data_IF_982392939379
#
_entry.id   IF_982392939379
#
_cell.length_a   1.000
_cell.length_b   1.000
_cell.length_c   1.000
_cell.angle_alpha   90.00
_cell.angle_beta   90.00
_cell.angle_gamma   90.00
#
_symmetry.space_group_name_H-M   'P 1'
#
loop_
_entity.id
_entity.type
_entity.pdbx_description
1 polymer ?
#
# COMPACT_ATOMS: atom_id res chain seq x y z
N UNK A 1 -0.64 15.96 7.50
CA UNK A 1 -0.65 14.88 8.03
C UNK A 1 -1.99 14.25 7.73
N UNK A 2 -2.45 13.42 7.51
CA UNK A 2 -3.97 12.94 6.98
C UNK A 2 -4.72 12.26 8.31
N UNK A 3 -5.81 12.83 8.02
CA UNK A 3 -7.04 11.90 8.86
C UNK A 3 -8.15 12.01 8.40
N UNK A 4 -8.93 10.83 8.81
CA UNK A 4 -10.17 10.46 8.41
C UNK A 4 -11.75 11.13 9.87
N UNK A 5 -11.99 11.86 8.74
CA UNK A 5 -13.42 12.07 9.37
C UNK A 5 -14.46 11.93 9.02
N UNK A 6 -15.40 11.96 10.29
CA UNK A 6 -17.29 11.64 9.55
C UNK A 6 -17.84 13.00 9.18
N UNK A 7 -18.66 13.15 8.20
CA UNK A 7 -19.13 14.76 7.75
C UNK A 7 -20.54 14.37 7.82
N UNK A 8 -21.36 14.97 8.42
CA UNK A 8 -22.84 14.83 8.09
C UNK A 8 -22.83 15.75 7.28
N UNK A 9 -24.26 14.77 6.10
CA UNK A 9 -24.65 15.94 5.00
C UNK A 9 -26.31 16.17 5.46
N UNK A 10 -26.75 17.36 5.36
CA UNK A 10 -27.89 18.34 5.22
C UNK A 10 -28.57 17.32 4.18
N UNK A 11 -28.75 16.37 3.00
CA UNK A 11 -29.28 15.30 2.46
C UNK A 11 -28.99 14.61 2.39
N UNK A 12 -29.87 13.45 2.11
CA UNK A 12 -29.74 12.46 1.97
C UNK A 12 -29.98 11.80 0.57
N UNK A 13 -28.35 12.78 0.50
CA UNK A 13 -27.16 11.68 -0.34
C UNK A 13 -26.52 10.56 -0.34
N UNK A 14 -26.61 9.87 1.00
CA UNK A 14 -25.79 8.80 1.66
C UNK A 14 -26.75 7.66 2.64
N UNK A 15 -26.30 6.58 2.59
CA UNK A 15 -27.27 5.78 3.47
C UNK A 15 -28.01 6.56 4.84
N UNK A 16 -27.11 7.21 5.71
CA UNK A 16 -26.72 7.25 6.78
C UNK A 16 -26.66 8.99 6.88
N UNK A 17 -27.01 9.56 5.68
CA UNK A 17 -26.66 10.95 5.96
C UNK A 17 -25.43 11.49 6.55
N UNK A 18 -23.98 10.54 6.32
CA UNK A 18 -22.75 10.80 7.13
C UNK A 18 -22.05 9.98 5.58
N UNK A 19 -21.25 10.19 5.35
CA UNK A 19 -19.91 10.33 4.88
C UNK A 19 -18.41 10.12 5.28
N UNK A 20 -17.42 9.22 5.56
CA UNK A 20 -16.47 9.47 6.15
C UNK A 20 -15.43 10.12 4.55
N UNK A 21 -14.67 10.93 4.77
CA UNK A 21 -13.68 11.82 4.25
C UNK A 21 -12.40 11.50 5.30
N UNK A 22 -11.06 11.57 4.14
CA UNK A 22 -9.71 12.15 3.78
C UNK A 22 -9.37 13.37 4.11
N UNK A 23 -8.58 13.97 4.62
CA UNK A 23 -8.63 15.33 4.98
C UNK A 23 -7.05 15.45 5.59
N UNK A 24 -6.52 16.57 4.68
CA UNK A 24 -4.92 16.56 4.95
C UNK A 24 -5.26 17.61 6.40
N UNK A 25 -4.52 17.62 7.31
CA UNK A 25 -4.47 18.34 8.33
C UNK A 25 -3.46 19.62 8.21
N UNK A 26 -2.67 19.79 7.17
CA UNK A 26 -1.58 20.86 7.58
C UNK A 26 -3.20 22.10 6.45
N UNK A 27 -3.58 21.62 5.07
CA UNK A 27 -4.51 22.53 4.74
C UNK A 27 -5.75 22.65 5.23
N UNK A 28 -6.29 21.31 6.33
CA UNK A 28 -7.58 21.39 6.70
C UNK A 28 -8.67 21.43 5.59
N UNK A 29 -8.10 20.76 4.36
CA UNK A 29 -9.28 20.38 3.01
C UNK A 29 -9.01 18.73 3.25
N UNK A 30 -10.38 18.17 2.48
CA UNK A 30 -10.18 16.83 1.98
C UNK A 30 -9.01 16.88 0.54
N UNK A 31 -8.07 16.07 1.51
CA UNK A 31 -7.93 15.14 0.37
C UNK A 31 -8.66 15.05 -1.46
N UNK A 32 -8.31 15.78 -2.55
CA UNK A 32 -8.86 15.69 -3.88
C UNK A 32 -9.55 14.58 -4.03
N UNK A 33 -8.29 13.45 -4.26
CA UNK A 33 -8.57 12.21 -5.08
C UNK A 33 -9.23 11.38 -4.32
N UNK A 34 -9.02 11.31 -2.91
CA UNK A 34 -9.86 10.57 -1.89
C UNK A 34 -11.19 11.08 -1.81
N UNK A 35 -11.54 12.08 -1.83
CA UNK A 35 -13.05 13.07 -1.81
C UNK A 35 -13.60 12.30 -2.89
N UNK A 36 -12.93 12.50 -4.74
CA UNK A 36 -13.63 11.85 -5.75
C UNK A 36 -13.99 10.48 -5.59
N UNK A 37 -13.05 9.68 -5.11
CA UNK A 37 -13.46 8.19 -4.82
C UNK A 37 -14.46 8.00 -3.49
N UNK A 38 -14.52 8.97 -2.39
CA UNK A 38 -15.51 8.92 -1.56
C UNK A 38 -17.02 9.00 -2.29
N UNK A 39 -17.34 10.21 -2.84
CA UNK A 39 -17.95 10.65 -3.59
C UNK A 39 -18.72 9.68 -4.64
N UNK A 40 -18.19 8.80 -5.54
CA UNK A 40 -18.38 8.36 -6.74
C UNK A 40 -18.35 6.66 -6.05
N UNK A 41 -17.91 6.25 -5.62
CA UNK A 41 -17.37 4.62 -5.52
C UNK A 41 -17.77 4.15 -3.87
N UNK A 42 -17.70 4.86 -2.95
CA UNK A 42 -17.56 4.34 -1.70
C UNK A 42 -19.11 4.81 -0.67
N UNK A 43 -19.40 5.74 -1.04
CA UNK A 43 -20.14 7.07 -0.73
C UNK A 43 -22.01 6.51 -0.18
N UNK A 44 -21.79 5.21 -0.70
CA UNK A 44 -23.38 4.12 -0.45
C UNK A 44 -22.74 3.01 0.46
N UNK A 45 -21.75 2.82 0.70
CA UNK A 45 -21.17 1.22 0.91
C UNK A 45 -20.91 1.93 2.67
N UNK A 46 -21.40 0.86 3.63
CA UNK A 46 -21.64 1.10 5.24
C UNK A 46 -20.57 1.97 5.54
N UNK A 47 -20.64 2.77 6.96
CA UNK A 47 -19.83 3.41 7.28
C UNK A 47 -18.34 2.53 8.18
N UNK A 48 -18.49 1.80 8.26
CA UNK A 48 -17.34 0.75 8.38
C UNK A 48 -16.29 0.63 7.60
N UNK A 49 -17.02 -0.08 6.12
CA UNK A 49 -16.41 0.00 4.94
C UNK A 49 -15.61 1.43 4.60
N UNK A 50 -16.81 2.33 4.30
CA UNK A 50 -16.10 3.52 3.72
C UNK A 50 -14.73 3.82 4.92
N UNK A 51 -14.72 3.61 5.87
CA UNK A 51 -13.93 3.81 6.98
C UNK A 51 -12.55 2.94 6.79
N UNK A 52 -12.71 1.54 6.79
CA UNK A 52 -11.41 0.90 6.18
C UNK A 52 -10.96 1.29 4.95
N UNK A 53 -11.86 1.40 4.12
CA UNK A 53 -11.04 1.85 2.93
C UNK A 53 -10.24 3.51 3.05
N UNK A 54 -10.64 4.57 3.50
CA UNK A 54 -9.92 5.38 3.35
C UNK A 54 -8.63 5.25 4.98
N UNK A 55 -8.80 4.58 5.58
CA UNK A 55 -7.67 4.45 6.56
C UNK A 55 -6.14 3.39 5.80
N UNK A 56 -6.91 2.61 4.86
CA UNK A 56 -6.37 2.15 3.90
C UNK A 56 -5.17 3.60 3.14
N UNK A 57 -6.07 4.31 2.61
CA UNK A 57 -5.77 5.01 1.55
C UNK A 57 -4.95 6.20 2.38
N UNK A 58 -5.51 6.90 3.97
CA UNK A 58 -4.41 6.90 4.64
C UNK A 58 -2.90 6.62 4.89
N UNK A 59 -3.11 4.98 4.51
CA UNK A 59 -1.78 4.64 5.22
C UNK A 59 -0.96 4.89 3.73
N UNK A 60 -1.54 5.03 2.37
CA UNK A 60 -0.86 4.82 1.23
C UNK A 60 -0.36 6.62 1.34
N UNK A 61 -1.44 7.44 1.41
CA UNK A 61 -0.64 8.86 1.61
C UNK A 61 0.33 9.33 2.52
N UNK A 62 0.48 8.78 3.47
CA UNK A 62 1.39 8.51 4.73
C UNK A 62 2.63 7.99 4.15
N UNK A 63 2.82 7.13 3.32
CA UNK A 63 3.69 6.56 2.52
C UNK A 63 4.24 7.49 1.76
N UNK A 64 3.58 7.65 0.81
CA UNK A 64 3.82 8.74 -0.09
C UNK A 64 4.98 10.18 0.63
N UNK A 65 4.08 10.66 1.19
CA UNK A 65 4.46 11.58 1.70
C UNK A 65 6.06 11.68 2.28
N UNK A 66 6.18 10.45 3.20
CA UNK A 66 7.44 10.50 4.12
C UNK A 66 8.42 9.69 3.02
N UNK A 67 8.09 9.17 2.24
CA UNK A 67 9.24 8.73 0.86
C UNK A 67 9.41 9.78 -0.12
N UNK A 68 8.49 10.90 -0.20
CA UNK A 68 9.31 11.91 -1.70
C UNK A 68 8.72 13.80 -0.82
N UNK A 69 8.35 13.95 0.40
CA UNK A 69 7.82 14.88 0.92
C UNK A 69 7.04 15.67 -0.04
N UNK A 70 5.96 15.13 -0.25
CA UNK A 70 5.12 15.18 -1.23
C UNK A 70 3.74 15.26 -1.16
N UNK A 71 2.47 15.50 -1.11
CA UNK A 71 0.91 15.04 -1.13
C UNK A 71 0.91 14.17 -2.32
N UNK A 72 0.37 12.64 -2.06
CA UNK A 72 0.35 12.31 -3.57
C UNK A 72 -1.06 12.67 -4.17
N UNK A 73 -1.79 13.48 -4.21
CA UNK A 73 -2.41 14.59 -4.75
C UNK A 73 -1.81 15.45 -5.52
N UNK A 74 -0.93 16.37 -5.34
CA UNK A 74 -0.16 17.50 -5.82
C UNK A 74 0.82 16.54 -6.70
N UNK A 75 1.42 15.63 -6.46
CA UNK A 75 2.01 14.27 -7.28
C UNK A 75 1.40 14.04 -8.12
N UNK A 76 0.17 13.43 -8.02
CA UNK A 76 -0.12 12.49 -9.17
C UNK A 76 -1.46 13.87 -10.23
N UNK A 77 -1.45 15.13 -9.62
CA UNK A 77 -1.52 16.40 -10.23
C UNK A 77 -0.30 16.57 -11.65
N UNK A 78 0.72 17.18 -10.54
CA UNK A 78 1.75 17.22 -11.49
C UNK A 78 2.34 16.50 -12.62
N UNK A 79 2.66 15.13 -12.06
CA UNK A 79 2.95 14.25 -12.65
C UNK A 79 2.24 14.00 -14.23
N UNK A 80 1.23 14.19 -14.31
CA UNK A 80 0.20 14.30 -15.63
C UNK A 80 -0.51 13.11 -15.39
N UNK A 81 -0.90 12.89 -13.78
CA UNK A 81 -1.27 11.04 -14.31
C UNK A 81 -0.32 10.43 -14.28
N UNK A 82 1.12 10.67 -13.98
CA UNK A 82 1.80 9.27 -14.85
C UNK A 82 1.19 7.98 -13.60
N UNK A 83 0.62 6.60 -14.49
CA UNK A 83 0.47 5.72 -13.66
C UNK A 83 1.20 4.75 -13.39
N UNK A 84 2.77 4.86 -14.15
CA UNK A 84 3.85 3.93 -14.07
C UNK A 84 4.84 4.37 -12.93
N UNK A 85 4.97 5.48 -12.77
CA UNK A 85 5.10 5.96 -11.29
C UNK A 85 4.91 5.21 -10.13
N UNK A 86 3.06 5.11 -10.05
CA UNK A 86 2.20 4.87 -8.89
C UNK A 86 2.53 3.38 -8.93
N UNK A 87 2.67 2.81 -9.96
CA UNK A 87 2.54 1.49 -10.00
C UNK A 87 3.77 0.68 -9.85
N UNK A 88 4.78 1.41 -9.61
CA UNK A 88 6.65 0.99 -9.46
C UNK A 88 6.29 1.08 -8.19
N UNK A 89 5.28 1.85 -7.47
CA UNK A 89 5.80 2.17 -6.11
C UNK A 89 4.45 0.77 -4.69
N UNK A 90 3.81 0.13 -5.61
CA UNK A 90 3.09 -1.01 -4.98
C UNK A 90 3.77 -1.58 -4.33
N UNK A 91 4.87 -2.30 -4.47
CA UNK A 91 5.77 -3.30 -4.04
C UNK A 91 5.92 -2.42 -3.05
N UNK A 92 6.62 -1.28 -3.00
CA UNK A 92 7.48 -0.59 -1.43
C UNK A 92 6.50 -0.50 -0.61
N UNK A 93 5.33 -0.26 -1.22
CA UNK A 93 3.93 -0.05 -0.04
C UNK A 93 3.37 -1.17 0.70
N UNK A 94 3.69 -2.50 -0.12
CA UNK A 94 3.77 -3.50 1.01
C UNK A 94 4.18 -3.65 1.76
N UNK A 95 5.60 -3.51 1.42
CA UNK A 95 6.87 -4.22 2.06
C UNK A 95 6.37 -2.80 3.23
N UNK A 96 6.35 -1.16 2.97
CA UNK A 96 6.21 -0.38 4.37
C UNK A 96 4.69 -0.63 4.97
N UNK A 97 4.04 -1.75 4.80
CA UNK A 97 2.62 -2.05 5.60
C UNK A 97 3.10 -3.05 6.42
N UNK A 98 3.74 -4.56 5.76
CA UNK A 98 4.50 -5.42 6.44
C UNK A 98 5.29 -4.54 7.29
N UNK A 99 6.01 -3.76 7.02
CA UNK A 99 6.93 -3.13 8.39
C UNK A 99 6.23 -2.25 9.10
N UNK A 100 5.28 -2.52 9.61
CA UNK A 100 3.98 -1.45 9.89
C UNK A 100 4.27 0.16 9.90
N UNK A 101 4.36 0.33 9.28
CA UNK A 101 4.55 1.84 8.84
C UNK A 101 5.67 2.19 8.44
N UNK A 102 6.05 1.69 8.69
CA UNK A 102 8.10 2.10 8.59
C UNK A 102 8.41 2.13 7.31
N UNK A 103 9.41 3.31 6.84
CA UNK A 103 10.02 3.02 5.49
C UNK A 103 11.71 3.30 5.89
N UNK A 104 11.97 2.62 7.20
CA UNK A 104 13.37 2.50 6.83
C UNK A 104 14.01 1.65 5.98
N UNK A 105 15.12 1.36 5.66
CA UNK A 105 15.58 0.61 4.40
C UNK A 105 15.75 -1.13 4.77
N UNK A 106 14.49 -1.64 5.25
CA UNK A 106 15.08 -2.84 5.71
C UNK A 106 14.17 -3.37 4.89
N UNK A 107 14.57 -4.15 3.89
CA UNK A 107 14.39 -5.49 3.21
C UNK A 107 13.76 -6.58 3.70
N UNK A 108 12.32 -6.47 4.21
CA UNK A 108 11.70 -7.86 4.79
C UNK A 108 11.75 -8.77 4.63
N UNK A 109 12.52 -10.02 5.20
CA UNK A 109 12.99 -11.71 4.66
C UNK A 109 11.77 -12.46 5.58
N UNK A 110 10.74 -12.52 5.25
CA UNK A 110 9.41 -12.93 4.96
C UNK A 110 9.20 -13.50 6.88
N UNK A 111 7.91 -13.83 7.68
CA UNK A 111 7.17 -14.34 8.75
C UNK A 111 7.56 -13.35 9.85
N UNK A 112 7.22 -12.40 9.74
CA UNK A 112 6.56 -11.60 11.21
C UNK A 112 5.62 -12.09 11.74
N UNK A 113 5.94 -12.74 13.04
CA UNK A 113 4.78 -13.43 14.08
C UNK A 113 3.92 -12.12 14.61
N UNK A 114 4.14 -11.28 14.50
CA UNK A 114 3.28 -9.97 14.67
C UNK A 114 2.87 -8.92 13.50
N UNK A 115 2.83 -9.60 12.32
CA UNK A 115 2.36 -8.81 11.03
C UNK A 115 1.07 -9.63 10.85
N UNK A 116 0.20 -8.85 10.79
CA UNK A 116 -1.53 -9.39 10.31
C UNK A 116 -1.64 -8.88 8.95
N UNK A 117 -1.49 -10.35 8.32
CA UNK A 117 -1.37 -10.18 6.53
C UNK A 117 -2.68 -10.60 5.92
N UNK A 118 -4.25 -10.35 7.31
CA UNK A 118 -5.26 -10.19 6.95
C UNK A 118 -5.53 -8.79 6.86
N UNK A 119 -5.03 -7.91 7.60
CA UNK A 119 -5.20 -6.54 8.06
C UNK A 119 -4.82 -5.87 6.64
N UNK A 120 -2.91 -6.47 6.44
CA UNK A 120 -2.58 -6.03 5.41
C UNK A 120 -3.07 -6.24 4.15
N UNK A 121 -3.79 -7.48 3.85
CA UNK A 121 -4.31 -8.11 2.34
C UNK A 121 -5.63 -6.90 2.34
N UNK A 122 -6.33 -6.55 3.14
CA UNK A 122 -7.47 -5.88 3.15
C UNK A 122 -7.26 -4.65 2.45
N UNK A 123 -5.96 -3.94 3.70
CA UNK A 123 -5.37 -2.50 3.28
C UNK A 123 -5.01 -2.40 1.56
N UNK A 124 -4.11 -2.94 1.35
CA UNK A 124 -3.39 -3.28 -0.12
C UNK A 124 -5.33 -3.40 -1.28
N UNK A 125 -6.09 -4.32 -0.89
CA UNK A 125 -7.21 -4.56 -1.77
C UNK A 125 -8.09 -3.14 -1.91
N UNK A 126 -7.92 -2.31 -0.60
CA UNK A 126 -9.03 -1.07 -0.49
C UNK A 126 -7.84 -0.27 -1.62
N UNK A 127 -6.94 -0.24 -1.33
CA UNK A 127 -5.71 0.84 -2.11
C UNK A 127 -5.68 0.53 -4.04
N UNK A 128 -6.17 -0.69 -4.30
CA UNK A 128 -6.36 -1.48 -5.09
C UNK A 128 -7.31 -0.75 -6.29
N UNK A 129 -8.34 -1.16 -5.50
CA UNK A 129 -9.80 -0.49 -5.57
C UNK A 129 -10.16 1.28 -5.94
N UNK A 130 -9.08 2.17 -5.23
CA UNK A 130 -8.87 3.32 -5.36
C UNK A 130 -8.02 3.50 -6.66
N UNK A 131 -6.91 3.07 -6.77
CA UNK A 131 -5.80 2.79 -7.71
C UNK A 131 -6.56 2.50 -9.04
N UNK A 132 -7.59 1.48 -9.32
CA UNK A 132 -8.34 1.31 -10.19
C UNK A 132 -9.38 2.34 -10.23
N UNK A 133 -10.13 3.25 -9.87
CA UNK A 133 -10.79 4.26 -9.90
C UNK A 133 -10.01 5.50 -10.48
N UNK A 134 -9.28 5.67 -10.35
CA UNK A 134 -7.79 6.26 -10.71
C UNK A 134 -8.08 6.27 -12.69
N UNK A 135 -7.20 4.99 -12.47
CA UNK A 135 -7.03 4.40 -13.50
C UNK A 135 -8.48 4.28 -14.60
N UNK A 136 -9.35 4.80 -14.66
CA UNK A 136 -10.17 4.69 -15.09
C UNK A 136 -10.87 6.09 -15.44
N UNK A 137 -10.96 6.80 -14.49
CA UNK A 137 -10.92 8.33 -15.06
C UNK A 137 -9.88 9.04 -15.44
N UNK A 138 -8.77 8.71 -15.34
CA UNK A 138 -7.09 9.70 -15.54
C UNK A 138 -6.54 8.90 -16.46
N UNK A 139 -6.37 7.74 -16.99
CA UNK A 139 -5.93 6.82 -17.83
C UNK A 139 -6.63 7.43 -19.11
N UNK A 140 -7.23 8.31 -19.49
CA UNK A 140 -8.09 8.54 -20.87
C UNK A 140 -7.38 8.82 -21.78
N UNK A 141 -8.04 9.07 -23.45
CA UNK A 141 -6.92 10.08 -24.28
C UNK A 141 -7.57 11.47 -24.36
N UNK A 142 -8.64 11.98 -23.45
CA UNK A 142 -8.80 13.44 -23.15
C UNK A 142 -7.70 13.75 -21.76
N UNK A 143 -6.86 12.74 -21.05
CA UNK A 143 -6.08 13.54 -20.37
C UNK A 143 -4.28 12.66 -20.84
N UNK A 144 -4.23 11.92 -21.80
CA UNK A 144 -3.35 11.37 -22.42
C UNK A 144 -3.70 11.99 -23.98
N UNK A 145 -3.55 12.85 -24.27
CA UNK A 145 -3.26 13.28 -26.15
C UNK A 145 -2.67 12.67 -26.67
N UNK A 146 -1.56 12.41 -26.55
CA UNK A 146 -0.42 11.71 -26.95
C UNK A 146 -0.37 10.16 -27.13
N UNK A 147 -1.35 9.81 -26.26
CA UNK A 147 -1.43 7.79 -26.32
C UNK A 147 -3.24 8.00 -27.14
N UNK A 148 -2.79 6.47 -28.05
CA UNK A 148 -4.00 6.50 -28.70
C UNK A 148 -4.70 5.35 -27.82
N UNK A 149 -6.11 5.48 -27.94
CA UNK A 149 -7.00 4.10 -27.38
C UNK A 149 -6.74 2.52 -27.11
N UNK A 150 -5.96 2.07 -28.31
CA UNK A 150 -5.12 0.86 -27.82
C UNK A 150 -4.15 1.08 -27.47
N UNK A 151 -3.14 1.80 -27.00
CA UNK A 151 -2.05 2.32 -26.10
C UNK A 151 -2.92 2.31 -25.07
N UNK A 152 -3.53 3.08 -24.54
CA UNK A 152 -4.14 3.32 -23.32
C UNK A 152 -4.95 1.93 -23.01
N UNK A 153 -5.53 1.27 -23.53
CA UNK A 153 -6.24 -0.18 -23.07
C UNK A 153 -5.14 -1.08 -22.86
N UNK A 154 -4.06 -1.13 -23.72
CA UNK A 154 -2.51 -2.22 -23.43
C UNK A 154 -2.34 -1.68 -22.37
N UNK A 155 -2.22 -0.34 -21.75
CA UNK A 155 -1.93 0.34 -20.43
C UNK A 155 -2.59 -0.40 -19.24
N UNK A 156 -3.73 -0.34 -19.74
CA UNK A 156 -4.59 -0.64 -18.45
C UNK A 156 -4.78 -1.87 -18.12
N UNK A 157 -4.55 -2.95 -19.30
CA UNK A 157 -4.42 -4.33 -19.26
C UNK A 157 -2.90 -5.09 -18.69
N UNK A 158 -2.60 -4.06 -18.69
CA UNK A 158 -1.11 -4.33 -17.91
C UNK A 158 -0.96 -4.17 -16.54
N UNK A 159 -1.43 -2.88 -16.35
CA UNK A 159 -0.99 -2.78 -15.02
C UNK A 159 -2.62 -3.57 -14.10
N UNK A 160 -3.58 -4.28 -14.39
CA UNK A 160 -4.67 -4.95 -14.36
C UNK A 160 -4.05 -6.42 -14.16
N UNK A 161 -3.41 -6.99 -14.98
CA UNK A 161 -2.94 -7.81 -14.92
C UNK A 161 -1.69 -8.13 -13.56
N UNK A 162 -1.20 -7.14 -13.41
CA UNK A 162 -0.12 -6.84 -12.28
C UNK A 162 -0.91 -6.22 -10.59
N UNK A 163 -2.12 -5.75 -10.69
CA UNK A 163 -2.85 -5.38 -9.62
C UNK A 163 -3.32 -7.20 -9.07
N UNK A 164 -4.13 -7.73 -10.12
CA UNK A 164 -4.66 -9.40 -9.76
C UNK A 164 -3.60 -10.63 -9.90
N UNK A 165 -2.32 -10.09 -10.55
CA UNK A 165 -1.00 -11.17 -9.78
C UNK A 165 -0.53 -10.65 -8.24
N UNK A 166 -0.78 -9.50 -7.95
CA UNK A 166 -0.77 -9.09 -6.34
C UNK A 166 -1.74 -9.39 -5.15
N UNK A 167 -3.04 -9.09 -5.88
CA UNK A 167 -4.06 -10.05 -5.41
C UNK A 167 -4.02 -11.53 -4.96
N UNK A 168 -3.64 -12.19 -5.87
CA UNK A 168 -3.22 -13.44 -5.92
C UNK A 168 -1.82 -13.73 -4.72
N UNK A 169 -1.07 -13.03 -4.66
CA UNK A 169 0.09 -13.39 -3.62
C UNK A 169 -0.20 -13.02 -2.10
N UNK A 170 -1.13 -11.80 -2.42
CA UNK A 170 -1.62 -11.59 -0.76
C UNK A 170 -2.56 -12.74 0.10
N UNK A 171 -3.62 -13.32 -1.28
CA UNK A 171 -4.33 -14.20 -0.88
C UNK A 171 -3.64 -15.09 -0.42
N UNK A 172 -3.10 -15.62 -1.27
CA UNK A 172 -1.84 -17.20 -0.62
C UNK A 172 -1.38 -16.61 0.82
N UNK A 173 -0.77 -15.33 0.94
CA UNK A 173 -0.18 -15.33 2.05
C UNK A 173 -0.79 -15.06 3.76
N UNK A 174 -1.97 -14.97 3.43
CA UNK A 174 -3.39 -15.11 4.22
C UNK A 174 -4.07 -16.44 4.56
N UNK A 175 -3.89 -17.14 3.75
CA UNK A 175 -4.37 -18.89 3.88
C UNK A 175 -3.15 -19.77 5.29
N UNK A 176 -3.82 -19.38 6.16
CA UNK A 176 -3.20 -20.66 7.16
C UNK A 176 -3.66 -21.90 7.14
N UNK A 177 -2.68 -22.59 6.41
CA UNK A 177 -3.46 -24.06 6.46
C UNK A 177 -2.82 -24.58 7.57
N UNK A 178 -3.53 -25.29 8.42
CA UNK A 178 -2.83 -25.80 9.64
C UNK A 178 -2.30 -25.46 10.69
N UNK A 179 -2.53 -24.21 10.72
CA UNK A 179 -1.53 -22.97 12.03
C UNK A 179 -0.21 -22.68 11.71
N UNK A 180 0.29 -23.17 10.44
CA UNK A 180 1.83 -23.12 10.44
C UNK A 180 1.83 -21.69 8.48
N UNK A 181 2.34 -20.63 9.16
CA UNK A 181 2.85 -19.85 8.24
C UNK A 181 3.69 -20.40 7.10
N UNK A 182 2.93 -20.73 5.96
CA UNK A 182 4.14 -21.23 4.93
C UNK A 182 5.17 -20.28 4.34
N UNK A 183 6.01 -20.75 5.15
CA UNK A 183 7.65 -19.82 4.88
C UNK A 183 7.84 -19.15 3.25
N UNK A 184 8.13 -18.54 3.38
CA UNK A 184 8.46 -17.98 1.79
C UNK A 184 9.54 -19.03 0.91
N UNK A 185 10.52 -19.27 1.36
CA UNK A 185 11.58 -19.87 0.82
C UNK A 185 11.11 -21.40 0.98
N UNK A 186 10.38 -21.68 0.00
CA UNK A 186 9.88 -23.42 -0.39
C UNK A 186 11.16 -24.38 -0.86
N UNK A 187 11.94 -23.73 -0.86
CA UNK A 187 13.35 -24.39 -1.53
C UNK A 187 14.57 -24.86 -0.53
N UNK A 188 14.44 -24.24 0.19
CA UNK A 188 15.26 -24.00 2.19
C UNK A 188 14.52 -24.81 2.98
N UNK A 189 15.01 -26.01 4.12
CA UNK A 189 14.89 -26.13 5.30
C UNK A 189 14.28 -25.23 6.40
N UNK A 190 13.84 -26.06 7.25
CA UNK A 190 13.82 -24.63 8.77
C UNK A 190 15.15 -24.30 8.83
N UNK A 191 16.05 -25.54 9.27
CA UNK A 191 17.48 -24.83 9.46
C UNK A 191 18.02 -24.34 7.95
N UNK A 192 18.08 -24.32 7.33
CA UNK A 192 18.65 -23.44 6.19
C UNK A 192 18.15 -21.92 6.50
N UNK A 193 16.46 -21.74 6.94
CA UNK A 193 16.23 -20.39 7.23
C UNK A 193 16.51 -19.93 8.13
N UNK A 194 16.58 -20.64 9.50
CA UNK A 194 17.17 -20.22 10.49
C UNK A 194 18.86 -19.71 10.38
N UNK A 195 19.68 -20.30 9.77
CA UNK A 195 20.63 -19.85 9.54
C UNK A 195 20.91 -18.86 8.63
N UNK A 196 20.13 -18.46 7.51
CA UNK A 196 19.80 -17.55 6.60
C UNK A 196 19.73 -16.01 7.90
N UNK A 197 18.57 -16.30 8.42
CA UNK A 197 18.18 -15.43 9.66
C UNK A 197 19.69 -14.91 10.79
N UNK A 198 20.31 -15.73 11.19
CA UNK A 198 21.47 -15.73 11.85
C UNK A 198 22.48 -15.54 11.11
N UNK A 199 22.72 -15.30 9.66
CA UNK A 199 23.57 -14.49 8.64
C UNK A 199 23.04 -13.09 8.75
N UNK A 200 22.08 -12.59 8.77
CA UNK A 200 21.98 -11.54 7.70
C UNK A 200 21.18 -10.81 9.10
N UNK A 201 21.27 -11.18 10.41
CA UNK A 201 20.73 -10.46 11.67
C UNK A 201 21.66 -9.16 11.80
N UNK A 202 21.17 -7.90 12.21
CA UNK A 202 22.01 -6.56 12.29
C UNK A 202 22.77 -7.23 13.68
N UNK A 203 24.01 -6.29 13.60
CA UNK A 203 24.65 -5.92 15.14
C UNK A 203 24.18 -4.76 15.62
N UNK A 204 23.85 -5.52 16.79
CA UNK A 204 23.29 -4.22 18.27
C UNK A 204 24.48 -3.75 18.87
N UNK A 205 24.01 -2.60 19.47
CA UNK A 205 25.08 -1.81 20.03
C UNK A 205 25.52 -2.70 20.89
N UNK A 206 24.90 -3.53 21.75
CA UNK A 206 25.68 -4.56 22.76
C UNK A 206 26.17 -6.03 22.07
N UNK A 207 25.76 -6.45 20.65
CA UNK A 207 26.05 -7.62 20.44
C UNK A 207 26.71 -7.62 18.69
N UNK A 208 28.00 -7.69 18.68
CA UNK A 208 28.33 -7.88 16.76
C UNK A 208 28.14 -9.57 16.42
N UNK A 209 27.29 -8.98 15.30
CA UNK A 209 26.77 -10.41 14.22
C UNK A 209 27.83 -10.78 13.70
N UNK A 210 29.01 -11.78 13.91
CA UNK A 210 29.79 -11.69 13.18
C UNK A 210 29.90 -12.96 11.78
N UNK A 211 28.86 -13.02 11.50
CA UNK A 211 28.17 -14.10 10.46
C UNK A 211 27.47 -12.90 9.09
N UNK A 212 27.34 -11.50 9.61
CA UNK A 212 26.75 -10.54 9.11
C UNK A 212 27.58 -9.89 7.63
N UNK A 213 27.73 -10.51 6.52
CA UNK A 213 28.44 -10.22 5.25
C UNK A 213 28.63 -8.68 5.10
N UNK A 214 27.08 -7.64 6.16
CA UNK A 214 26.68 -6.35 5.55
C UNK A 214 27.63 -5.28 6.87
N UNK A 215 28.58 -5.17 6.81
CA UNK A 215 29.35 -4.27 8.14
C UNK A 215 28.54 -2.92 8.63
N UNK A 216 27.85 -2.04 7.75
CA UNK A 216 27.28 -0.81 7.17
C UNK A 216 26.05 -1.09 7.84
N UNK A 217 25.45 0.19 8.13
CA UNK A 217 24.22 0.39 8.81
C UNK A 217 23.20 0.31 7.49
N UNK A 218 23.76 0.80 6.64
CA UNK A 218 22.32 1.16 6.15
C UNK A 218 22.14 0.00 4.65
N UNK A 219 23.27 -0.64 4.75
CA UNK A 219 22.83 -2.48 4.00
C UNK A 219 22.88 -3.65 5.03
N UNK A 220 22.43 -3.45 6.36
CA UNK A 220 22.08 -4.51 7.30
C UNK A 220 20.59 -4.54 7.05
N UNK A 221 20.11 -6.11 7.25
CA UNK A 221 18.65 -6.83 6.67
C UNK A 221 18.08 -6.70 8.40
N UNK A 222 17.23 -5.95 8.79
CA UNK A 222 16.54 -5.75 10.10
C UNK A 222 16.02 -6.92 10.23
N UNK A 223 15.95 -8.07 11.21
CA UNK A 223 14.63 -8.41 11.88
C UNK A 223 14.31 -7.65 12.90
N UNK A 224 12.92 -6.90 12.92
CA UNK A 224 12.35 -6.31 14.65
C UNK A 224 11.91 -7.41 15.16
N UNK A 225 12.40 -7.61 16.36
CA UNK A 225 12.11 -8.64 17.58
C UNK A 225 10.79 -7.83 18.04
#
# INVERSE_FOLDING_TARGET
>A
MFEVKSIQLEQKISNKNEIKLLFDTESTFPCLFPLLFSLRVIRFQSLSTQYSDLMALKDWYMFWYKKYAISFCEFFYSSNYNFELIYEEIDTFIIYLENNNDLSHVTYLGGNRKVNYINISNKVRSFLKFFTYLMDDYLTVKKHPHLDRKEIEKIKSNIKKHIDFKKKIIRKSTKTIHGEKKYLYKSMTNEMVKVLYETITPSRSNSINSFNPFKNRPTQFRNFE
#
